data_IF_672529304872
#
_entry.id   IF_672529304872
#
_cell.length_a   1.000
_cell.length_b   1.000
_cell.length_c   1.000
_cell.angle_alpha   90.00
_cell.angle_beta   90.00
_cell.angle_gamma   90.00
#
_symmetry.space_group_name_H-M   'P 1'
#
loop_
_entity.id
_entity.type
_entity.pdbx_description
1 polymer ?
#
# COMPACT_ATOMS: atom_id res chain seq x y z
N UNK A 1 -0.57 42.10 -10.34
CA UNK A 1 0.38 41.54 -9.82
C UNK A 1 0.86 40.24 -10.63
N UNK A 2 2.30 40.40 -11.15
CA UNK A 2 3.09 39.33 -11.99
C UNK A 2 2.71 38.01 -11.65
N UNK A 3 2.30 36.90 -12.23
CA UNK A 3 2.36 35.64 -11.61
C UNK A 3 3.99 34.96 -11.86
N UNK A 4 4.41 34.53 -10.54
CA UNK A 4 5.79 34.14 -10.55
C UNK A 4 5.93 32.70 -11.34
N UNK A 5 6.31 32.79 -12.80
CA UNK A 5 6.54 31.40 -13.58
C UNK A 5 7.17 30.18 -12.56
N UNK A 6 6.36 29.13 -13.24
CA UNK A 6 6.88 27.81 -13.15
C UNK A 6 8.53 27.35 -12.39
N UNK A 7 9.24 27.76 -13.51
CA UNK A 7 10.42 28.02 -13.64
C UNK A 7 11.15 28.79 -12.36
N UNK A 8 10.54 30.13 -11.94
CA UNK A 8 11.09 30.94 -10.89
C UNK A 8 10.47 30.54 -9.56
N UNK A 9 9.48 29.68 -9.21
CA UNK A 9 9.03 28.55 -8.27
C UNK A 9 9.45 27.76 -7.97
N UNK A 10 9.75 27.09 -8.99
CA UNK A 10 11.24 25.82 -9.07
C UNK A 10 12.19 25.97 -8.25
N UNK A 11 12.62 27.00 -9.17
CA UNK A 11 14.44 27.69 -8.65
C UNK A 11 14.20 28.05 -7.41
N UNK A 12 13.27 29.16 -6.93
CA UNK A 12 13.43 29.53 -5.38
C UNK A 12 13.17 28.09 -4.47
N UNK A 13 12.12 27.43 -4.71
CA UNK A 13 11.75 25.94 -3.48
C UNK A 13 12.99 25.02 -3.53
N UNK A 14 14.39 25.25 -4.82
CA UNK A 14 15.39 24.13 -4.94
C UNK A 14 16.12 24.90 -3.71
N UNK A 15 16.24 26.20 -4.06
CA UNK A 15 17.36 27.01 -3.23
C UNK A 15 16.67 27.07 -1.72
N UNK A 16 15.65 27.31 -1.69
CA UNK A 16 15.49 26.95 -0.05
C UNK A 16 15.51 25.44 0.25
N UNK A 17 14.94 24.17 -0.29
CA UNK A 17 15.46 22.96 0.20
C UNK A 17 17.00 22.75 0.70
N UNK A 18 17.63 23.27 -0.55
CA UNK A 18 19.13 23.97 -0.23
C UNK A 18 19.73 24.17 0.92
N UNK A 19 18.93 25.37 1.31
CA UNK A 19 19.61 26.20 2.71
C UNK A 19 18.99 25.14 3.58
N UNK A 20 17.91 24.08 3.49
CA UNK A 20 17.77 24.12 4.46
C UNK A 20 18.51 21.97 4.83
N UNK A 21 19.03 22.17 4.22
CA UNK A 21 20.04 20.39 3.99
C UNK A 21 21.01 20.77 5.46
N UNK A 22 21.03 19.47 6.40
CA UNK A 22 22.15 19.21 6.94
C UNK A 22 23.11 18.81 6.77
N UNK A 23 24.14 19.92 6.96
CA UNK A 23 25.58 19.38 6.62
C UNK A 23 26.05 18.04 7.07
N UNK A 24 25.57 17.09 7.72
CA UNK A 24 25.98 16.37 8.47
C UNK A 24 25.45 14.66 7.55
N UNK A 25 23.93 14.95 7.62
CA UNK A 25 23.41 13.70 6.75
C UNK A 25 23.34 13.92 5.36
N UNK A 26 23.42 15.05 5.24
CA UNK A 26 22.80 16.15 3.41
C UNK A 26 21.69 15.73 3.59
N UNK A 27 20.78 15.31 4.21
CA UNK A 27 18.82 15.49 3.84
C UNK A 27 19.06 16.34 4.39
N UNK A 28 17.32 17.20 4.09
CA UNK A 28 16.70 18.27 4.86
C UNK A 28 16.80 17.95 6.33
N UNK A 29 17.18 19.42 7.07
CA UNK A 29 17.08 19.66 8.59
C UNK A 29 16.00 18.88 9.02
N UNK A 30 16.07 18.04 9.88
CA UNK A 30 14.52 17.52 11.12
C UNK A 30 14.77 17.64 12.19
N UNK A 31 13.40 18.50 12.81
CA UNK A 31 13.47 19.30 13.74
C UNK A 31 12.99 17.31 14.64
N UNK A 32 13.43 17.66 16.08
CA UNK A 32 14.14 18.72 16.78
C UNK A 32 14.89 19.33 16.17
N UNK A 33 15.92 20.06 16.17
CA UNK A 33 17.29 20.63 15.91
C UNK A 33 18.28 20.95 16.65
N UNK A 34 19.06 20.68 16.40
CA UNK A 34 20.40 21.29 17.49
C UNK A 34 20.90 22.48 16.43
N UNK A 35 21.54 23.76 17.20
CA UNK A 35 22.10 25.27 16.91
C UNK A 35 23.20 25.32 17.62
N UNK A 36 24.18 25.70 16.97
CA UNK A 36 25.64 26.50 16.90
C UNK A 36 25.32 27.82 17.75
N UNK A 37 25.95 28.70 18.39
CA UNK A 37 26.19 30.28 18.90
C UNK A 37 26.15 31.14 17.54
N UNK A 38 26.35 30.50 16.36
CA UNK A 38 26.36 31.08 15.07
C UNK A 38 25.07 30.97 13.85
N UNK A 39 24.31 30.38 14.54
CA UNK A 39 22.55 30.21 14.26
C UNK A 39 22.63 28.94 12.92
N UNK A 40 23.68 28.25 12.75
CA UNK A 40 23.64 27.02 11.78
C UNK A 40 23.14 25.81 12.73
N UNK A 41 22.21 24.89 12.20
CA UNK A 41 21.51 23.80 12.26
C UNK A 41 22.19 22.69 11.98
N UNK A 42 22.06 21.78 12.79
CA UNK A 42 21.86 20.28 12.37
C UNK A 42 21.08 19.60 13.37
N UNK A 43 20.24 18.02 12.26
CA UNK A 43 19.24 17.72 13.02
C UNK A 43 19.55 16.84 14.30
N UNK A 44 18.68 16.76 15.38
CA UNK A 44 19.10 16.52 16.69
C UNK A 44 19.84 15.04 16.20
N UNK A 45 19.52 13.98 15.81
CA UNK A 45 20.09 12.61 15.80
C UNK A 45 21.58 13.12 15.17
N UNK A 46 22.07 13.89 14.08
CA UNK A 46 23.29 14.34 13.77
C UNK A 46 24.09 15.29 14.73
N UNK A 47 23.51 15.58 15.83
CA UNK A 47 23.81 16.58 17.12
C UNK A 47 24.27 15.97 18.35
N UNK A 48 24.09 14.69 17.94
CA UNK A 48 23.70 14.14 19.73
C UNK A 48 25.50 13.86 20.37
N UNK A 49 26.35 13.63 19.24
CA UNK A 49 27.95 13.66 19.64
C UNK A 49 28.63 14.92 19.16
N UNK A 50 28.35 15.66 18.36
CA UNK A 50 28.86 17.05 18.30
C UNK A 50 29.46 17.66 19.22
N UNK A 51 30.75 18.29 19.81
CA UNK A 51 30.83 18.98 20.28
C UNK A 51 30.65 20.46 19.95
N UNK A 52 31.35 20.74 18.22
CA UNK A 52 31.85 21.59 17.55
C UNK A 52 31.16 21.73 16.49
N UNK A 53 30.57 22.85 16.11
CA UNK A 53 29.45 23.35 14.38
C UNK A 53 30.13 22.32 13.74
N UNK A 54 30.15 21.65 12.64
CA UNK A 54 30.41 21.40 11.25
C UNK A 54 31.06 22.30 10.30
N UNK A 55 30.41 23.08 10.66
CA UNK A 55 29.91 24.67 9.54
C UNK A 55 30.96 25.79 9.73
N UNK A 56 30.96 25.88 11.44
CA UNK A 56 31.76 27.32 11.31
C UNK A 56 32.94 26.90 12.72
N UNK A 57 32.64 25.66 13.59
CA UNK A 57 33.64 25.06 14.62
C UNK A 57 33.45 25.77 15.51
N UNK A 58 32.41 26.62 15.71
CA UNK A 58 31.91 26.85 17.32
C UNK A 58 31.02 26.42 18.00
N UNK A 59 31.77 26.16 19.19
CA UNK A 59 30.70 25.28 20.05
C UNK A 59 29.24 24.39 19.74
N UNK A 60 28.90 23.67 20.11
CA UNK A 60 27.23 23.44 20.25
C UNK A 60 26.66 23.74 21.06
N UNK A 61 25.54 24.16 21.87
CA UNK A 61 25.27 24.68 22.92
C UNK A 61 23.79 24.06 22.87
N UNK A 62 23.24 23.03 23.71
CA UNK A 62 22.62 22.32 24.48
C UNK A 62 21.16 22.80 24.30
N UNK A 63 21.20 24.47 24.32
CA UNK A 63 20.26 25.32 24.86
C UNK A 63 19.67 26.09 24.10
N UNK A 64 20.20 26.21 22.92
CA UNK A 64 19.64 27.30 22.30
C UNK A 64 18.28 26.43 21.38
N UNK A 65 17.26 27.96 21.61
CA UNK A 65 16.19 27.53 20.65
C UNK A 65 15.84 28.22 19.53
N UNK A 66 15.28 27.86 18.65
CA UNK A 66 15.63 28.66 17.04
C UNK A 66 14.16 28.85 16.85
N UNK A 67 13.77 29.53 15.63
CA UNK A 67 12.70 30.41 15.36
C UNK A 67 11.43 28.98 15.15
N UNK A 68 10.21 29.11 15.40
CA UNK A 68 9.06 27.93 15.28
C UNK A 68 8.98 28.39 13.95
N UNK A 69 9.29 29.40 13.17
CA UNK A 69 8.99 29.29 11.37
C UNK A 69 9.88 28.78 10.78
N UNK A 70 10.86 28.98 11.41
CA UNK A 70 11.69 27.25 10.56
C UNK A 70 11.08 25.66 10.65
N UNK A 71 10.81 25.57 12.09
CA UNK A 71 9.62 24.21 12.26
C UNK A 71 8.59 24.17 10.97
N UNK A 72 7.64 25.32 11.03
CA UNK A 72 6.56 25.58 9.84
C UNK A 72 7.29 25.51 8.84
N UNK A 73 8.16 25.60 7.85
CA UNK A 73 8.98 25.87 6.94
C UNK A 73 9.28 24.35 6.42
N UNK A 74 9.71 23.86 7.56
CA UNK A 74 10.52 22.62 7.55
C UNK A 74 9.67 21.39 7.64
N UNK A 75 8.07 21.39 8.13
CA UNK A 75 6.96 20.86 8.09
C UNK A 75 6.12 20.96 6.57
N UNK A 76 6.23 22.00 6.47
CA UNK A 76 5.96 22.38 5.17
C UNK A 76 5.96 22.03 3.88
N UNK A 77 7.89 21.84 3.97
CA UNK A 77 8.51 20.76 2.57
C UNK A 77 8.29 19.21 2.43
N UNK A 78 7.89 19.04 1.30
CA UNK A 78 7.90 17.86 1.22
C UNK A 78 9.30 17.84 0.96
N UNK A 79 9.43 15.90 2.15
CA UNK A 79 10.78 15.03 1.61
C UNK A 79 11.07 13.89 1.02
N UNK A 80 12.12 13.33 0.47
CA UNK A 80 11.86 12.18 0.10
C UNK A 80 11.77 11.08 0.69
N UNK A 81 11.17 9.81 0.24
CA UNK A 81 10.76 8.60 0.89
C UNK A 81 12.15 8.27 1.13
N UNK A 82 12.49 7.80 3.07
CA UNK A 82 14.36 7.05 3.39
C UNK A 82 14.00 5.72 2.82
N UNK A 83 13.07 5.28 2.51
CA UNK A 83 13.25 3.38 2.53
C UNK A 83 14.14 3.29 1.50
N UNK A 84 14.27 3.72 -0.02
CA UNK A 84 14.85 3.27 -0.97
C UNK A 84 15.43 4.68 -1.45
N UNK A 85 16.49 4.00 -2.57
CA UNK A 85 16.60 5.48 -3.54
C UNK A 85 15.78 5.38 -4.85
N UNK A 86 14.89 4.44 -4.57
CA UNK A 86 14.13 4.24 -5.67
C UNK A 86 12.75 4.81 -5.53
N UNK A 87 12.77 4.80 -4.43
CA UNK A 87 11.35 5.63 -4.06
C UNK A 87 10.92 7.09 -4.46
N UNK A 88 10.39 7.29 -5.17
CA UNK A 88 10.35 8.76 -6.23
C UNK A 88 8.97 9.73 -5.04
N UNK A 89 8.89 8.99 -4.35
CA UNK A 89 7.51 9.98 -3.64
C UNK A 89 8.18 10.93 -2.78
N UNK A 90 8.14 12.10 -2.68
CA UNK A 90 7.99 12.99 -1.74
C UNK A 90 6.46 13.74 -1.50
N UNK A 91 7.09 13.80 0.00
CA UNK A 91 5.17 14.06 1.10
C UNK A 91 6.31 14.47 2.03
N UNK A 92 4.84 15.16 2.82
CA UNK A 92 4.97 15.60 3.96
C UNK A 92 5.26 15.35 5.06
N UNK A 93 6.06 15.94 6.43
CA UNK A 93 6.64 15.19 7.86
C UNK A 93 5.33 14.05 7.98
N UNK A 94 4.07 14.51 8.19
CA UNK A 94 2.97 13.67 8.53
C UNK A 94 3.03 12.22 7.74
N UNK A 95 2.77 12.98 6.48
CA UNK A 95 2.52 11.41 5.67
C UNK A 95 3.41 10.81 5.18
N UNK A 96 4.66 10.81 5.40
CA UNK A 96 6.25 10.18 5.03
C UNK A 96 6.05 9.33 6.51
N UNK A 97 5.54 9.46 7.74
CA UNK A 97 5.41 8.33 8.77
C UNK A 97 4.51 7.32 8.37
N UNK A 98 3.33 7.78 7.84
CA UNK A 98 2.27 6.61 7.47
C UNK A 98 2.97 5.55 6.27
N UNK A 99 2.97 6.43 5.09
CA UNK A 99 3.91 6.18 3.89
C UNK A 99 5.24 5.31 4.77
N UNK A 100 6.03 5.54 4.98
CA UNK A 100 6.89 4.11 5.38
C UNK A 100 6.07 2.70 5.72
N UNK A 101 5.40 2.85 6.19
CA UNK A 101 4.58 1.87 6.90
C UNK A 101 4.05 1.05 5.67
N UNK A 102 3.90 1.51 4.18
CA UNK A 102 3.04 1.20 3.21
C UNK A 102 3.79 1.15 2.01
N UNK A 103 5.36 1.52 2.29
CA UNK A 103 6.16 1.75 0.84
C UNK A 103 6.54 0.42 0.34
N UNK A 104 5.95 0.01 -0.39
CA UNK A 104 6.80 -0.99 -1.61
C UNK A 104 8.23 -1.39 -1.61
N UNK A 105 9.10 -0.04 -1.11
CA UNK A 105 10.24 -0.67 -0.87
C UNK A 105 10.99 -0.73 0.16
N UNK A 106 10.43 -0.85 1.24
CA UNK A 106 10.61 -1.06 2.80
C UNK A 106 10.76 -2.37 2.68
N UNK A 107 11.91 -2.33 3.86
CA UNK A 107 12.34 -3.47 3.79
C UNK A 107 11.57 -4.62 5.06
N UNK A 108 11.13 -5.76 4.73
CA UNK A 108 10.81 -6.61 5.52
C UNK A 108 11.16 -8.58 5.12
N UNK A 109 10.79 -9.12 6.00
CA UNK A 109 11.29 -10.54 6.37
C UNK A 109 10.56 -11.97 6.04
N UNK A 110 10.87 -12.81 5.44
CA UNK A 110 9.66 -13.46 5.13
C UNK A 110 9.18 -14.29 6.95
N UNK A 111 8.19 -14.74 6.90
CA UNK A 111 7.36 -15.20 8.24
C UNK A 111 8.12 -16.51 8.06
N UNK A 112 7.96 -17.30 6.59
CA UNK A 112 7.57 -18.40 6.79
C UNK A 112 8.78 -19.30 7.61
N UNK A 113 8.50 -20.39 8.41
CA UNK A 113 9.36 -21.14 9.29
C UNK A 113 10.99 -21.43 8.78
N UNK A 114 11.80 -21.53 9.00
CA UNK A 114 13.30 -21.91 8.93
C UNK A 114 13.68 -20.78 7.64
N UNK A 115 12.87 -19.75 6.95
CA UNK A 115 13.74 -18.85 5.93
C UNK A 115 14.23 -17.75 6.64
N UNK A 116 15.51 -17.63 6.08
CA UNK A 116 16.01 -16.57 6.50
C UNK A 116 16.09 -15.13 5.51
N UNK A 117 15.32 -15.13 5.00
CA UNK A 117 15.42 -13.98 3.51
C UNK A 117 15.22 -12.83 4.12
N UNK A 118 15.61 -11.80 3.95
CA UNK A 118 15.15 -10.22 4.09
C UNK A 118 15.40 -9.17 2.65
N UNK A 119 14.35 -8.50 2.34
CA UNK A 119 14.31 -7.76 1.40
C UNK A 119 13.52 -6.56 1.32
N UNK A 120 13.30 -5.83 0.01
CA UNK A 120 12.08 -4.99 -0.12
C UNK A 120 11.15 -6.05 -0.60
N UNK A 121 9.63 -5.36 0.38
CA UNK A 121 8.52 -5.64 0.50
C UNK A 121 7.72 -6.46 -1.32
N UNK A 122 8.03 -5.23 -2.64
CA UNK A 122 8.16 -5.75 -3.07
C UNK A 122 8.50 -7.30 -4.22
N UNK A 123 9.42 -7.26 -3.77
CA UNK A 123 11.05 -8.55 -4.25
C UNK A 123 10.05 -9.92 -3.36
N UNK A 124 9.37 -9.58 -2.24
CA UNK A 124 8.48 -10.49 -1.81
C UNK A 124 7.92 -12.05 -2.35
N UNK A 125 7.06 -11.25 -3.09
CA UNK A 125 6.46 -12.85 -3.67
C UNK A 125 7.09 -13.46 -4.80
N UNK A 126 8.19 -12.74 -5.21
CA UNK A 126 8.84 -13.23 -6.10
C UNK A 126 9.96 -14.48 -4.88
N UNK A 127 10.39 -14.26 -4.12
CA UNK A 127 10.68 -14.93 -3.30
C UNK A 127 10.36 -16.27 -2.49
N UNK A 128 8.97 -16.15 -2.34
CA UNK A 128 8.09 -17.15 -1.68
C UNK A 128 7.31 -17.95 -3.15
N UNK A 129 7.31 -17.44 -4.23
CA UNK A 129 7.39 -18.03 -5.60
C UNK A 129 8.31 -19.15 -5.90
N UNK A 130 9.34 -18.64 -5.65
CA UNK A 130 10.89 -19.19 -6.02
C UNK A 130 11.37 -20.43 -4.90
N UNK A 131 11.23 -19.99 -3.53
CA UNK A 131 11.63 -20.60 -2.71
C UNK A 131 10.26 -21.48 -1.94
N UNK A 132 9.37 -21.31 -1.81
CA UNK A 132 8.20 -21.65 -0.86
C UNK A 132 6.97 -21.26 -2.01
N UNK A 133 7.02 -22.42 -2.91
CA UNK A 133 6.37 -22.69 -4.03
C UNK A 133 4.89 -23.30 -3.63
N UNK A 134 4.63 -23.81 -2.55
CA UNK A 134 3.44 -24.71 -1.77
C UNK A 134 2.83 -23.46 -0.70
N UNK A 135 3.55 -22.38 -0.44
CA UNK A 135 3.40 -21.03 0.99
C UNK A 135 2.48 -20.19 0.26
N UNK A 136 1.95 -19.80 -1.11
CA UNK A 136 1.38 -18.87 -1.91
C UNK A 136 -0.32 -19.20 -2.07
N UNK A 137 -1.07 -18.34 -1.73
CA UNK A 137 -2.28 -18.38 -2.27
C UNK A 137 -2.29 -17.45 -2.89
N UNK A 138 -3.11 -17.19 -4.26
CA UNK A 138 -3.62 -16.23 -4.87
C UNK A 138 -5.24 -16.31 -4.98
N UNK A 139 -5.86 -15.12 -3.73
CA UNK A 139 -7.26 -14.81 -3.98
C UNK A 139 -7.90 -14.30 -5.05
N UNK A 140 -8.60 -14.90 -5.90
CA UNK A 140 -9.64 -14.41 -7.27
C UNK A 140 -10.95 -14.23 -6.51
N UNK A 141 -11.12 -14.65 -4.86
CA UNK A 141 -12.29 -14.74 -4.37
C UNK A 141 -12.44 -15.47 -3.54
N UNK A 142 -12.79 -17.16 -3.36
CA UNK A 142 -12.73 -18.14 -2.10
C UNK A 142 -12.07 -18.89 -3.10
N UNK A 143 -10.76 -19.44 -1.94
CA UNK A 143 -9.61 -20.52 -2.17
C UNK A 143 -9.59 -21.65 -1.42
N UNK A 144 -9.47 -22.58 -1.90
CA UNK A 144 -9.09 -23.67 -0.74
C UNK A 144 -7.74 -24.12 -0.71
N UNK A 145 -7.67 -23.82 0.93
CA UNK A 145 -6.03 -24.18 1.52
C UNK A 145 -6.66 -25.51 2.04
N UNK A 146 -5.75 -26.32 2.00
CA UNK A 146 -5.08 -27.49 1.80
C UNK A 146 -3.93 -27.64 3.11
N UNK A 147 -4.34 -28.61 4.25
CA UNK A 147 -2.88 -28.83 5.08
C UNK A 147 -2.38 -30.16 5.03
N UNK A 148 -1.58 -30.43 4.43
CA UNK A 148 -0.80 -32.48 4.35
C UNK A 148 -0.05 -32.47 5.98
N UNK A 149 -0.68 -34.19 5.67
CA UNK A 149 -0.03 -34.55 6.93
C UNK A 149 -0.67 -34.20 8.05
N UNK A 150 -1.76 -33.55 7.99
CA UNK A 150 -2.34 -33.08 9.19
C UNK A 150 -3.16 -33.88 10.28
N UNK A 151 -2.69 -33.37 11.41
CA UNK A 151 -3.49 -34.65 12.54
C UNK A 151 -4.17 -34.12 13.99
N UNK A 152 -4.76 -33.96 14.61
CA UNK A 152 -5.64 -33.46 15.36
C UNK A 152 -4.70 -33.63 16.78
N UNK A 153 -4.17 -34.74 16.74
CA UNK A 153 -3.40 -35.13 18.28
C UNK A 153 -1.58 -34.55 18.12
N UNK A 154 -1.50 -34.02 16.94
CA UNK A 154 -0.08 -33.18 16.59
C UNK A 154 0.07 -32.13 16.61
N UNK A 155 1.10 -31.87 17.38
CA UNK A 155 1.15 -30.10 17.17
C UNK A 155 1.74 -29.74 15.57
N UNK A 156 1.10 -28.62 15.18
CA UNK A 156 1.02 -28.08 13.42
C UNK A 156 1.61 -26.89 14.04
N UNK A 157 2.27 -26.03 12.83
CA UNK A 157 2.91 -24.61 12.33
C UNK A 157 3.06 -24.94 11.26
N UNK A 158 2.21 -23.38 10.69
CA UNK A 158 2.56 -23.17 9.26
C UNK A 158 2.36 -21.53 8.93
N UNK A 159 3.14 -20.77 8.05
CA UNK A 159 2.80 -19.32 8.00
C UNK A 159 2.54 -19.55 6.28
N UNK A 160 1.63 -19.21 5.67
CA UNK A 160 1.60 -18.93 4.15
C UNK A 160 1.14 -17.65 3.99
N UNK A 161 1.61 -17.15 2.88
CA UNK A 161 1.56 -15.85 2.29
C UNK A 161 0.04 -15.86 1.32
N UNK A 162 -0.92 -15.27 1.32
CA UNK A 162 -2.03 -14.85 0.83
C UNK A 162 -2.31 -13.34 0.42
N UNK A 163 -2.44 -13.49 -0.98
CA UNK A 163 -2.33 -12.54 -1.91
C UNK A 163 -4.03 -11.88 -2.56
N UNK A 164 -4.21 -10.42 -2.31
CA UNK A 164 -5.80 -10.16 -2.49
C UNK A 164 -5.90 -8.65 -3.06
N UNK A 165 -5.98 -8.72 -4.05
CA UNK A 165 -6.36 -7.30 -4.63
C UNK A 165 -5.34 -6.56 -4.60
N UNK A 166 -4.07 -6.67 -4.72
CA UNK A 166 -2.82 -6.14 -4.58
C UNK A 166 -2.06 -5.42 -2.89
N UNK A 167 -3.03 -6.44 -2.24
CA UNK A 167 -2.35 -7.02 -0.75
C UNK A 167 -2.18 -8.09 -0.81
N UNK A 168 -1.17 -7.88 0.60
CA UNK A 168 -0.67 -9.00 1.04
C UNK A 168 -0.91 -9.69 2.39
N UNK A 169 -1.40 -10.87 3.00
CA UNK A 169 -1.52 -11.22 4.00
C UNK A 169 -0.86 -12.48 4.52
N UNK A 170 -0.22 -12.28 5.50
CA UNK A 170 0.01 -13.59 6.17
C UNK A 170 -0.92 -14.16 7.07
N UNK A 171 -0.77 -15.53 6.60
CA UNK A 171 -1.86 -16.73 7.42
C UNK A 171 -0.79 -17.22 8.27
N UNK A 172 -1.41 -17.55 9.64
CA UNK A 172 -0.65 -18.33 10.80
C UNK A 172 -1.54 -19.22 10.87
N UNK A 173 -1.01 -20.49 10.95
CA UNK A 173 -1.87 -21.75 11.65
C UNK A 173 -1.34 -22.41 12.73
N UNK A 174 -1.88 -22.50 14.22
CA UNK A 174 -1.32 -23.18 14.68
C UNK A 174 -2.32 -24.64 15.45
N UNK A 175 -1.71 -25.62 15.28
CA UNK A 175 -2.53 -26.76 16.35
C UNK A 175 -1.85 -27.24 17.19
N UNK A 176 -2.43 -27.04 18.61
CA UNK A 176 -2.25 -27.29 19.85
C UNK A 176 -2.77 -28.17 20.71
N UNK A 177 -2.49 -29.32 20.29
CA UNK A 177 -2.63 -30.79 20.78
C UNK A 177 -3.03 -31.11 22.54
N UNK A 178 -2.45 -29.71 23.17
CA UNK A 178 -2.28 -30.40 24.84
C UNK A 178 -3.62 -29.11 25.38
N UNK A 179 -3.96 -28.09 24.71
CA UNK A 179 -4.51 -27.43 25.01
C UNK A 179 -6.08 -27.88 23.69
N UNK A 180 -6.18 -28.64 23.20
CA UNK A 180 -7.35 -29.42 22.31
C UNK A 180 -7.36 -27.99 21.13
N UNK A 181 -7.15 -26.90 20.82
CA UNK A 181 -7.34 -25.72 19.85
C UNK A 181 -5.93 -25.89 18.86
N UNK A 182 -7.18 -25.53 17.73
CA UNK A 182 -6.81 -25.14 15.98
C UNK A 182 -7.10 -23.64 16.03
N UNK A 183 -5.89 -22.85 15.79
CA UNK A 183 -5.89 -21.62 15.80
C UNK A 183 -5.24 -20.78 14.58
N UNK A 184 -6.18 -19.67 13.96
CA UNK A 184 -5.59 -19.17 12.96
C UNK A 184 -5.57 -18.01 12.81
N UNK A 185 -4.83 -16.86 12.47
CA UNK A 185 -4.08 -15.40 12.64
C UNK A 185 -4.22 -14.87 11.21
N UNK A 186 -5.01 -13.75 10.86
CA UNK A 186 -4.38 -12.77 9.58
C UNK A 186 -3.33 -11.85 9.98
N UNK A 187 -3.01 -11.07 9.34
CA UNK A 187 -2.05 -10.21 9.24
C UNK A 187 -1.72 -9.59 7.89
N UNK A 188 -2.46 -8.45 8.29
CA UNK A 188 -1.74 -7.31 6.74
C UNK A 188 -0.04 -7.05 6.72
N UNK A 189 0.14 -6.95 5.84
CA UNK A 189 1.34 -6.55 5.28
C UNK A 189 0.84 -4.65 4.83
N UNK A 190 -0.33 -4.28 4.94
CA UNK A 190 -0.54 -2.64 4.95
C UNK A 190 -0.05 -2.12 3.42
N UNK A 191 -0.24 -2.22 2.41
CA UNK A 191 -0.46 -1.12 1.28
C UNK A 191 -1.22 -0.08 1.44
N UNK A 192 -2.29 0.37 2.48
CA UNK A 192 -2.81 0.88 2.58
C UNK A 192 -3.63 0.99 4.00
N UNK A 193 -4.29 1.73 4.14
CA UNK A 193 -5.01 2.21 5.52
C UNK A 193 -6.30 1.53 5.90
N UNK A 194 -6.51 0.33 4.54
CA UNK A 194 -7.71 -0.50 4.83
C UNK A 194 -7.95 -1.36 5.78
N UNK A 195 -9.23 -1.36 6.18
CA UNK A 195 -9.53 -2.58 7.33
C UNK A 195 -9.71 -4.04 6.27
N UNK A 196 -9.59 -4.93 6.56
CA UNK A 196 -9.71 -6.54 5.80
C UNK A 196 -10.61 -7.42 7.30
N UNK A 197 -11.28 -8.24 6.57
CA UNK A 197 -12.28 -9.03 7.39
C UNK A 197 -11.52 -10.37 6.72
N UNK A 198 -11.05 -11.89 7.04
CA UNK A 198 -10.95 -12.95 6.96
C UNK A 198 -12.18 -13.82 6.82
N UNK A 199 -12.72 -14.70 6.51
CA UNK A 199 -13.53 -15.77 6.43
C UNK A 199 -12.95 -17.24 6.25
N UNK A 200 -13.18 -17.90 6.87
CA UNK A 200 -12.53 -19.08 6.99
C UNK A 200 -13.51 -19.92 6.97
N UNK A 201 -14.15 -21.15 6.20
CA UNK A 201 -14.93 -22.14 5.72
C UNK A 201 -14.91 -23.27 5.68
N UNK A 202 -15.43 -24.15 6.28
CA UNK A 202 -15.02 -25.55 6.89
C UNK A 202 -16.51 -26.15 5.89
N UNK A 203 -16.26 -27.19 4.41
CA UNK A 203 -17.70 -27.24 4.53
C UNK A 203 -17.47 -29.40 4.12
N UNK A 204 -18.57 -29.85 4.60
CA UNK A 204 -18.86 -31.38 4.07
C UNK A 204 -19.88 -31.82 3.54
N UNK A 205 -20.40 -32.67 2.89
CA UNK A 205 -21.76 -32.90 2.56
C UNK A 205 -22.78 -32.51 3.59
N UNK A 206 -22.43 -32.92 5.18
CA UNK A 206 -23.49 -32.90 6.08
C UNK A 206 -23.07 -31.72 7.25
N UNK A 207 -22.02 -31.04 7.36
CA UNK A 207 -21.30 -29.78 8.01
C UNK A 207 -21.24 -29.18 7.16
N UNK A 208 -21.56 -27.65 8.01
CA UNK A 208 -20.75 -26.34 7.33
C UNK A 208 -20.84 -25.58 8.44
N UNK A 209 -19.17 -25.38 8.51
CA UNK A 209 -18.49 -24.21 9.73
C UNK A 209 -18.12 -22.94 9.07
N UNK A 210 -18.62 -21.80 9.60
CA UNK A 210 -18.43 -20.58 9.18
C UNK A 210 -17.46 -19.45 10.12
N UNK A 211 -16.66 -18.80 10.27
CA UNK A 211 -15.96 -18.25 10.66
C UNK A 211 -15.72 -16.83 10.43
N UNK A 212 -16.00 -15.50 11.09
CA UNK A 212 -15.04 -14.53 10.69
C UNK A 212 -14.14 -13.46 11.42
N UNK A 213 -13.18 -13.08 10.96
CA UNK A 213 -12.20 -12.87 11.76
C UNK A 213 -11.73 -11.37 11.22
N UNK A 214 -10.95 -10.48 11.98
CA UNK A 214 -10.60 -8.95 11.75
C UNK A 214 -8.89 -9.41 11.49
N UNK A 215 -8.95 -9.05 10.21
CA UNK A 215 -7.18 -9.09 10.46
C UNK A 215 -6.60 -7.89 11.01
N UNK A 216 -5.39 -7.97 11.26
CA UNK A 216 -4.59 -7.51 12.31
C UNK A 216 -3.76 -6.69 11.36
N UNK A 217 -2.74 -6.17 12.20
CA UNK A 217 -1.69 -5.17 11.39
C UNK A 217 -0.70 -6.55 11.50
N UNK A 218 0.52 -5.84 10.69
CA UNK A 218 2.03 -6.81 10.62
C UNK A 218 2.75 -6.82 11.94
N UNK A 219 2.66 -5.93 12.74
CA UNK A 219 3.33 -5.38 13.91
C UNK A 219 3.13 -6.11 15.42
N UNK A 220 1.89 -6.87 14.96
CA UNK A 220 1.04 -7.61 16.22
C UNK A 220 2.32 -8.78 16.45
N UNK A 221 2.94 -9.44 17.55
CA UNK A 221 2.94 -10.49 18.43
C UNK A 221 2.03 -11.78 17.86
N UNK A 222 2.77 -12.84 17.09
CA UNK A 222 1.70 -13.57 17.09
C UNK A 222 1.03 -14.51 17.95
N UNK A 223 2.52 -14.64 18.47
CA UNK A 223 2.17 -16.04 20.09
C UNK A 223 1.65 -15.02 21.00
N UNK A 224 1.53 -14.33 21.61
CA UNK A 224 0.34 -13.60 21.86
C UNK A 224 -0.72 -13.78 21.22
N UNK A 225 -1.09 -13.30 20.35
CA UNK A 225 -2.26 -13.96 19.52
C UNK A 225 -3.07 -15.03 19.68
N UNK A 226 -2.49 -15.89 19.71
CA UNK A 226 -2.65 -17.67 19.89
C UNK A 226 -3.22 -17.67 21.67
N UNK A 227 -2.26 -17.01 22.60
CA UNK A 227 -2.44 -17.01 23.49
C UNK A 227 -3.91 -16.64 24.44
N UNK A 228 -4.43 -15.47 23.35
CA UNK A 228 -5.57 -14.40 23.87
C UNK A 228 -6.92 -14.54 22.90
N UNK A 229 -7.06 -15.52 22.19
CA UNK A 229 -8.45 -15.49 21.91
C UNK A 229 -8.50 -15.26 20.58
N UNK A 230 -7.74 -15.78 19.45
CA UNK A 230 -8.19 -15.63 18.13
C UNK A 230 -8.98 -16.49 17.59
N UNK A 231 -9.28 -16.75 16.46
CA UNK A 231 -9.91 -18.17 15.81
C UNK A 231 -10.14 -19.46 16.52
N UNK A 232 -10.92 -20.16 16.83
CA UNK A 232 -10.40 -20.98 18.14
C UNK A 232 -11.60 -21.53 17.60
N UNK A 233 -11.01 -23.35 17.03
CA UNK A 233 -11.80 -24.47 16.55
C UNK A 233 -11.26 -25.38 17.94
N UNK A 234 -11.84 -26.23 18.49
CA UNK A 234 -11.56 -27.44 19.89
C UNK A 234 -10.79 -28.37 18.21
N UNK A 235 -9.61 -28.78 18.54
CA UNK A 235 -9.56 -29.29 17.27
C UNK A 235 -9.99 -30.76 16.82
N UNK A 236 -10.30 -31.23 17.76
CA UNK A 236 -11.38 -32.61 17.86
C UNK A 236 -12.79 -32.55 16.72
N UNK A 237 -13.01 -31.05 16.51
CA UNK A 237 -14.05 -30.76 15.84
C UNK A 237 -13.62 -30.48 14.39
N UNK A 238 -12.39 -30.29 14.01
CA UNK A 238 -11.92 -30.70 12.57
C UNK A 238 -12.04 -32.25 11.64
N UNK A 239 -12.25 -33.52 12.91
CA UNK A 239 -11.98 -34.46 12.30
C UNK A 239 -12.81 -34.91 11.13
N UNK A 240 -13.78 -34.53 11.03
CA UNK A 240 -15.06 -34.12 9.64
C UNK A 240 -14.57 -33.58 8.30
N UNK A 241 -13.19 -32.56 8.22
CA UNK A 241 -13.08 -31.90 7.27
C UNK A 241 -11.19 -32.84 6.83
N UNK A 242 -11.16 -33.45 7.59
CA UNK A 242 -9.37 -34.22 7.43
C UNK A 242 -10.19 -35.26 6.76
N UNK A 243 -9.70 -35.68 5.56
CA UNK A 243 -9.91 -36.74 4.28
C UNK A 243 -9.02 -37.82 4.61
N UNK A 244 -9.08 -38.91 3.85
CA UNK A 244 -8.33 -40.25 4.21
C UNK A 244 -6.94 -40.16 3.94
N UNK A 245 -6.25 -38.87 3.03
CA UNK A 245 -5.27 -38.68 2.66
C UNK A 245 -4.56 -38.19 4.24
N UNK A 246 -5.33 -38.10 5.12
CA UNK A 246 -4.57 -36.82 6.75
C UNK A 246 -4.80 -35.35 5.91
N UNK A 247 -5.44 -34.89 4.78
CA UNK A 247 -5.80 -33.32 4.61
C UNK A 247 -6.64 -32.59 4.94
N UNK A 248 -6.21 -31.59 5.93
CA UNK A 248 -7.24 -30.73 5.99
C UNK A 248 -7.52 -29.53 5.13
N UNK A 249 -8.63 -29.72 4.72
CA UNK A 249 -9.30 -28.58 3.88
C UNK A 249 -10.28 -27.63 4.39
N UNK A 250 -10.32 -26.44 4.24
CA UNK A 250 -11.16 -25.07 3.65
C UNK A 250 -11.13 -24.61 3.53
N UNK A 251 -12.25 -23.43 3.23
CA UNK A 251 -11.99 -22.48 1.80
C UNK A 251 -11.56 -21.43 3.02
N UNK A 252 -10.60 -20.53 2.36
CA UNK A 252 -10.59 -18.84 2.85
C UNK A 252 -10.88 -17.67 1.93
N UNK A 253 -11.45 -16.55 2.27
CA UNK A 253 -11.94 -15.04 1.62
C UNK A 253 -11.30 -14.37 2.37
N UNK A 254 -11.03 -13.18 2.01
CA UNK A 254 -10.88 -12.23 2.56
C UNK A 254 -11.28 -11.25 1.54
N UNK A 255 -11.91 -10.05 2.72
CA UNK A 255 -12.49 -8.99 1.67
C UNK A 255 -12.37 -7.63 2.33
N UNK A 256 -12.37 -6.39 1.80
CA UNK A 256 -12.31 -4.94 2.48
C UNK A 256 -13.48 -4.72 3.42
N UNK A 257 -13.23 -4.82 4.61
CA UNK A 257 -14.70 -3.91 5.58
C UNK A 257 -14.70 -1.85 5.00
N UNK A 258 -16.06 -2.10 4.67
CA UNK A 258 -16.56 -0.69 4.01
C UNK A 258 -16.58 0.16 5.22
N UNK A 259 -15.74 1.14 5.40
CA UNK A 259 -15.82 1.93 6.34
C UNK A 259 -16.64 2.88 6.37
N UNK A 260 -17.69 2.50 8.34
CA UNK A 260 -18.91 3.16 8.19
C UNK A 260 -18.70 4.41 8.14
N UNK A 261 -19.33 5.47 7.00
CA UNK A 261 -19.17 7.08 7.56
C UNK A 261 -20.40 7.12 8.66
N UNK A 262 -19.98 7.55 9.75
CA UNK A 262 -20.65 8.21 10.89
C UNK A 262 -21.01 9.35 10.25
N UNK A 263 -22.47 9.81 9.92
CA UNK A 263 -22.90 11.21 9.11
C UNK A 263 -23.02 11.75 10.22
N UNK A 264 -22.12 12.42 10.75
CA UNK A 264 -22.53 13.54 11.84
C UNK A 264 -23.10 14.33 10.84
N UNK A 265 -24.92 14.53 11.37
CA UNK A 265 -25.43 15.67 10.69
C UNK A 265 -24.89 16.81 11.69
N UNK A 266 -24.12 17.45 11.03
CA UNK A 266 -24.48 18.82 11.83
C UNK A 266 -23.57 20.28 10.03
N UNK A 267 -24.68 20.67 9.70
CA UNK A 267 -24.22 22.31 8.99
C UNK A 267 -23.39 22.47 8.43
N UNK A 268 -23.61 22.83 7.07
CA UNK A 268 -22.48 23.29 5.72
C UNK A 268 -21.73 24.27 5.75
N UNK A 269 -20.41 23.76 5.31
CA UNK A 269 -19.70 24.91 4.43
C UNK A 269 -18.69 23.84 3.57
N UNK A 270 -18.39 24.65 2.27
CA UNK A 270 -17.52 24.51 1.35
C UNK A 270 -17.06 22.85 1.19
N UNK A 271 -16.81 22.26 0.39
CA UNK A 271 -15.80 20.94 0.54
C UNK A 271 -14.56 21.69 -0.06
N UNK A 272 -13.29 21.24 0.60
CA UNK A 272 -12.52 20.90 0.46
C UNK A 272 -11.95 20.39 -0.87
N UNK A 273 -11.39 20.94 -2.24
CA UNK A 273 -10.92 20.12 -2.72
C UNK A 273 -9.77 19.02 -2.89
N UNK A 274 -10.42 17.93 -3.05
CA UNK A 274 -9.51 16.29 -2.66
C UNK A 274 -8.97 15.79 -3.67
N UNK A 275 -7.73 15.68 -3.62
CA UNK A 275 -7.06 15.23 -4.36
C UNK A 275 -6.93 14.87 -6.23
N UNK A 276 -6.30 15.95 -6.74
CA UNK A 276 -5.33 15.86 -7.96
C UNK A 276 -4.52 14.77 -8.02
N UNK A 277 -3.90 14.13 -7.19
CA UNK A 277 -2.77 13.03 -6.67
C UNK A 277 -3.45 11.55 -6.66
N UNK A 278 -5.26 11.67 -6.25
CA UNK A 278 -5.93 10.10 -7.01
C UNK A 278 -6.18 10.12 -8.61
N UNK A 279 -6.24 11.12 -8.68
CA UNK A 279 -6.73 11.37 -10.43
C UNK A 279 -5.22 10.84 -10.74
N UNK A 280 -3.59 11.25 -10.36
CA UNK A 280 -2.57 10.81 -11.19
C UNK A 280 -2.38 8.85 -11.24
N UNK A 281 -2.67 8.88 -9.81
CA UNK A 281 -2.34 7.27 -9.36
C UNK A 281 -3.47 6.77 -10.09
N UNK A 282 -4.68 7.04 -11.01
CA UNK A 282 -5.62 6.37 -11.77
C UNK A 282 -4.89 6.28 -13.16
N UNK A 283 -4.46 7.40 -13.61
CA UNK A 283 -4.01 7.47 -14.89
C UNK A 283 -2.84 6.24 -15.38
N UNK A 284 -1.59 6.41 -14.12
CA UNK A 284 -0.81 5.13 -14.23
C UNK A 284 -1.32 3.88 -14.72
N UNK A 285 -2.50 3.53 -13.97
CA UNK A 285 -3.35 2.20 -14.23
C UNK A 285 -4.00 2.32 -15.43
N UNK A 286 -3.74 3.54 -16.42
CA UNK A 286 -4.78 3.25 -17.50
C UNK A 286 -3.79 3.01 -18.95
N UNK A 287 -2.13 3.33 -18.43
CA UNK A 287 -1.23 3.04 -19.41
C UNK A 287 -0.66 1.88 -19.21
N UNK A 288 -1.03 1.02 -18.24
CA UNK A 288 -0.54 -0.60 -18.15
C UNK A 288 -1.65 -1.57 -18.64
N UNK A 289 -2.99 -0.98 -19.39
CA UNK A 289 -4.11 -1.91 -19.38
C UNK A 289 -4.71 -1.48 -20.98
N UNK A 290 -3.45 -2.39 -21.94
CA UNK A 290 -3.99 -2.26 -22.99
C UNK A 290 -5.18 -2.90 -24.02
N UNK A 291 -5.84 -3.00 -22.99
CA UNK A 291 -7.30 -3.75 -23.79
C UNK A 291 -8.20 -3.95 -23.06
N UNK A 292 -9.43 -3.61 -23.42
CA UNK A 292 -11.13 -3.29 -23.33
C UNK A 292 -11.47 -4.82 -22.57
N UNK A 293 -11.88 -4.28 -20.91
CA UNK A 293 -12.42 -5.07 -20.04
C UNK A 293 -13.52 -6.36 -20.98
N UNK A 294 -14.36 -6.32 -22.22
CA UNK A 294 -15.22 -6.25 -22.83
C UNK A 294 -15.29 -7.12 -24.27
N UNK A 295 -14.51 -6.27 -25.11
CA UNK A 295 -14.12 -6.28 -26.93
C UNK A 295 -12.73 -7.16 -26.70
N UNK A 296 -11.98 -6.89 -26.00
CA UNK A 296 -10.37 -6.88 -25.75
C UNK A 296 -9.66 -6.47 -26.83
N UNK A 297 -10.27 -5.38 -27.43
CA UNK A 297 -9.17 -4.39 -28.29
C UNK A 297 -9.01 -3.25 -27.57
N UNK A 298 -7.94 -2.25 -27.88
CA UNK A 298 -7.47 -1.20 -27.71
C UNK A 298 -8.41 -0.03 -26.90
N UNK A 299 -8.49 0.12 -25.92
CA UNK A 299 -9.35 1.47 -25.20
C UNK A 299 -9.55 2.59 -26.57
N UNK A 300 -10.80 3.01 -26.99
CA UNK A 300 -10.69 3.97 -27.76
C UNK A 300 -11.45 5.25 -27.02
N UNK A 301 -11.29 6.47 -26.54
CA UNK A 301 -11.89 7.49 -25.98
C UNK A 301 -13.60 7.73 -26.67
N UNK A 302 -14.20 7.75 -25.55
CA UNK A 302 -14.33 8.11 -24.37
C UNK A 302 -14.33 6.46 -23.85
N UNK A 303 -13.84 6.65 -22.18
CA UNK A 303 -13.84 5.23 -21.67
C UNK A 303 -15.31 5.08 -20.73
N UNK A 304 -15.91 4.13 -20.67
CA UNK A 304 -16.80 3.95 -19.35
C UNK A 304 -16.11 3.05 -18.59
N UNK A 305 -16.38 3.66 -17.02
CA UNK A 305 -16.25 2.96 -15.79
C UNK A 305 -17.29 2.61 -14.90
N UNK A 306 -16.98 1.69 -14.24
CA UNK A 306 -17.83 1.26 -13.07
C UNK A 306 -17.37 2.00 -11.73
N UNK A 307 -17.99 1.74 -10.60
CA UNK A 307 -17.74 1.96 -9.67
C UNK A 307 -16.71 1.41 -8.73
N UNK A 308 -16.57 -0.17 -9.22
CA UNK A 308 -15.35 -0.93 -8.94
C UNK A 308 -14.12 -0.93 -10.13
N UNK A 309 -14.20 0.01 -11.00
CA UNK A 309 -13.02 0.19 -11.62
C UNK A 309 -12.59 -0.39 -12.81
N UNK A 310 -13.61 -1.28 -13.40
CA UNK A 310 -13.99 -2.28 -14.88
C UNK A 310 -13.97 -0.66 -15.78
N UNK A 311 -13.17 -1.39 -16.43
CA UNK A 311 -13.22 0.17 -17.99
C UNK A 311 -13.72 -0.88 -19.43
N UNK A 312 -14.69 -0.57 -19.84
CA UNK A 312 -15.38 -0.61 -21.26
C UNK A 312 -15.03 0.39 -21.76
N UNK A 313 -14.76 0.00 -23.69
CA UNK A 313 -15.19 1.22 -24.33
C UNK A 313 -16.38 1.76 -24.30
N UNK A 314 -16.64 2.95 -24.94
CA UNK A 314 -17.97 3.66 -25.01
C UNK A 314 -18.89 3.27 -25.91
N UNK A 315 -18.31 2.46 -26.86
CA UNK A 315 -19.02 1.35 -27.99
C UNK A 315 -19.59 0.45 -27.37
N UNK A 316 -19.19 -0.28 -26.97
CA UNK A 316 -19.72 -1.56 -26.19
C UNK A 316 -20.86 -1.80 -25.74
N UNK A 317 -21.66 -0.71 -25.93
CA UNK A 317 -22.97 -0.79 -25.32
C UNK A 317 -23.79 -1.16 -23.41
N UNK A 318 -21.80 -1.50 -22.57
CA UNK A 318 -22.38 -1.96 -21.44
C UNK A 318 -23.19 -0.10 -20.45
N UNK A 319 -23.80 -0.77 -19.63
CA UNK A 319 -24.63 -0.51 -19.47
C UNK A 319 -24.33 -0.78 -17.41
N UNK A 320 -24.32 -2.43 -17.40
CA UNK A 320 -23.59 -2.87 -15.98
C UNK A 320 -22.85 -3.81 -16.43
N UNK A 321 -21.68 -3.46 -15.26
CA UNK A 321 -20.27 -4.20 -15.61
C UNK A 321 -20.89 -5.75 -15.49
N UNK A 322 -20.02 -6.26 -15.98
CA UNK A 322 -20.10 -8.23 -16.04
C UNK A 322 -19.72 -8.61 -15.20
N UNK A 323 -18.39 -8.19 -14.66
CA UNK A 323 -17.60 -8.52 -13.48
C UNK A 323 -18.52 -8.29 -11.89
N UNK A 324 -18.90 -6.81 -11.51
CA UNK A 324 -19.05 -6.66 -10.39
C UNK A 324 -20.97 -6.27 -10.40
N UNK A 325 -21.62 -5.97 -11.59
CA UNK A 325 -23.18 -5.96 -12.02
C UNK A 325 -23.31 -4.17 -11.64
N UNK A 326 -22.40 -3.52 -10.74
CA UNK A 326 -22.26 -1.99 -10.46
C UNK A 326 -22.61 -1.31 -12.21
N UNK A 327 -23.70 0.00 -11.92
CA UNK A 327 -23.69 0.78 -13.18
C UNK A 327 -22.67 1.45 -14.15
N UNK A 328 -21.93 1.12 -15.47
CA UNK A 328 -21.07 1.52 -16.00
C UNK A 328 -20.93 3.15 -16.51
N UNK A 329 -20.71 4.01 -16.09
CA UNK A 329 -20.70 5.35 -16.17
C UNK A 329 -19.85 5.87 -17.14
N UNK A 330 -20.06 6.70 -18.44
CA UNK A 330 -19.19 7.31 -19.16
C UNK A 330 -18.29 8.16 -18.56
N UNK A 331 -16.86 8.30 -18.64
CA UNK A 331 -15.95 9.26 -17.79
C UNK A 331 -16.36 10.33 -18.70
N UNK A 332 -15.49 11.70 -18.34
CA UNK A 332 -15.64 12.58 -18.53
C UNK A 332 -14.25 13.54 -18.79
N UNK A 333 -13.26 12.18 -19.23
CA UNK A 333 -11.77 12.25 -18.97
C UNK A 333 -11.29 12.34 -20.67
N UNK A 334 -10.48 13.19 -21.20
CA UNK A 334 -9.93 13.37 -22.23
C UNK A 334 -8.39 12.62 -22.08
N UNK A 335 -7.91 12.06 -22.81
CA UNK A 335 -6.85 11.04 -23.30
C UNK A 335 -5.85 12.08 -23.59
N UNK A 336 -5.02 12.25 -23.42
CA UNK A 336 -3.95 12.89 -23.60
C UNK A 336 -2.39 11.77 -24.25
N UNK A 337 -2.22 12.16 -25.00
CA UNK A 337 -1.39 11.57 -26.26
C UNK A 337 0.23 12.31 -26.26
N UNK A 338 1.31 12.15 -25.73
CA UNK A 338 2.54 12.36 -26.08
C UNK A 338 2.87 12.31 -27.45
N UNK A 339 3.42 12.86 -28.12
CA UNK A 339 4.21 13.03 -29.61
C UNK A 339 5.33 12.67 -29.68
N UNK A 340 5.54 11.84 -30.63
CA UNK A 340 6.76 10.92 -30.96
C UNK A 340 7.96 12.10 -31.06
N UNK A 341 7.79 13.61 -31.30
CA UNK A 341 9.16 14.41 -31.99
C UNK A 341 9.03 15.14 -31.01
N UNK A 342 8.49 15.19 -30.18
CA UNK A 342 8.80 15.90 -28.73
C UNK A 342 8.31 15.92 -27.48
N UNK A 343 8.40 15.95 -26.16
CA UNK A 343 7.97 15.68 -24.70
C UNK A 343 7.50 17.00 -24.46
N UNK A 344 7.48 17.94 -25.28
CA UNK A 344 6.52 19.05 -24.92
C UNK A 344 5.02 19.69 -25.14
N UNK A 345 5.34 18.56 -26.62
CA UNK A 345 3.95 18.62 -27.11
C UNK A 345 2.74 17.97 -26.43
N UNK A 346 1.93 18.82 -26.36
CA UNK A 346 0.41 17.96 -25.29
C UNK A 346 -0.69 17.89 -27.54
N UNK A 347 -0.71 16.53 -26.98
CA UNK A 347 -2.41 16.42 -28.08
C UNK A 347 -3.47 15.94 -27.35
N UNK A 348 -4.23 16.08 -27.16
CA UNK A 348 -5.41 15.76 -26.69
C UNK A 348 -6.28 15.26 -27.76
N UNK A 349 -7.09 14.30 -27.90
CA UNK A 349 -7.68 13.50 -28.78
C UNK A 349 -9.29 13.72 -28.51
N UNK A 350 -9.89 15.08 -29.02
CA UNK A 350 -11.38 15.02 -29.58
C UNK A 350 -11.64 14.19 -30.89
N UNK A 351 -12.05 13.23 -31.03
CA UNK A 351 -12.40 12.44 -32.18
C UNK A 351 -11.88 12.35 -34.33
N UNK A 352 -11.45 11.34 -34.24
CA UNK A 352 -11.14 11.06 -35.59
C UNK A 352 -9.39 12.20 -36.16
N UNK A 353 -8.15 11.48 -35.65
CA UNK A 353 -7.32 11.45 -36.75
C UNK A 353 -6.39 12.58 -36.48
N UNK A 354 -6.22 13.12 -35.51
CA UNK A 354 -5.28 14.22 -35.06
C UNK A 354 -3.80 14.19 -34.66
N UNK A 355 -3.70 13.17 -33.98
CA UNK A 355 -1.85 12.80 -33.97
C UNK A 355 -1.32 12.76 -34.85
N UNK A 356 -2.09 12.00 -36.06
CA UNK A 356 -0.89 11.62 -37.10
C UNK A 356 -0.79 12.54 -37.85
N UNK A 357 -2.06 13.91 -37.96
CA UNK A 357 -2.06 15.12 -38.44
C UNK A 357 -0.46 15.91 -37.85
N UNK A 358 -0.64 15.85 -36.43
CA UNK A 358 0.33 16.65 -35.60
C UNK A 358 1.65 16.63 -35.96
N UNK A 359 1.87 15.25 -35.92
CA UNK A 359 3.19 14.61 -36.29
C UNK A 359 3.55 15.00 -37.53
N UNK A 360 2.79 15.25 -38.49
CA UNK A 360 3.13 15.86 -39.78
C UNK A 360 3.19 17.16 -39.72
N UNK A 361 3.13 18.43 -39.03
CA UNK A 361 3.19 19.42 -38.54
C UNK A 361 4.59 19.77 -37.99
#
# INVERSE_FOLDING_TARGET
>A
MDKMSHFELYTALKFVAKTLECPVCLDTLTPPLVMCSNNHCVCSSCGQDLKECPTCETEITSNLRYPLALDDILNGIPRKCGNSKDCEQFLSPSELKEHSKICPYRLTSCKIPSCCWKGEIKTLIQHVKTSHQNEIFLLNGQTTVTFINFSVDKPYYSVKIISYVGSLFWMSTKNDPKKGEYKVVFTNMAFDEQEYEAQIEFVTKDIRYLKKEKVLSEDVDIEDKFSKGTLYLPSVELSPFIDDKKQLKYEINIFKVASTIKLNSNTGTELPNKNEDGLLNILKRIDNKELCDFCEDTFLPPIKVCANYHFFCDNCKVTKCLRCKDSAKVSSFKIQYKCTLSYKCEVYRDDKGTLAQHEKI
#
